data_IF_833152181512
#
_entry.id   IF_833152181512
#
_cell.length_a   1.000
_cell.length_b   1.000
_cell.length_c   1.000
_cell.angle_alpha   90.00
_cell.angle_beta   90.00
_cell.angle_gamma   90.00
#
_symmetry.space_group_name_H-M   'P 1'
#
loop_
_entity.id
_entity.type
_entity.pdbx_description
1 polymer ?
#
# COMPACT_ATOMS: atom_id res chain seq x y z
N UNK A 1 -27.48 1.77 -6.00
CA UNK A 1 -25.70 2.39 -5.24
C UNK A 1 -25.96 1.38 -3.97
N UNK A 2 -25.24 0.21 -3.59
CA UNK A 2 -25.30 -0.27 -2.79
C UNK A 2 -24.14 0.19 -1.84
N UNK A 3 -24.48 0.75 -0.45
CA UNK A 3 -23.40 0.74 0.63
C UNK A 3 -22.95 0.10 1.75
N UNK A 4 -21.66 -0.38 2.17
CA UNK A 4 -21.28 -1.00 2.99
C UNK A 4 -20.19 -0.13 3.86
N UNK A 5 -19.38 -0.51 5.43
CA UNK A 5 -19.04 0.01 5.60
C UNK A 5 -17.59 -1.57 5.86
N UNK A 6 -16.43 -1.08 5.79
CA UNK A 6 -15.31 -1.78 5.86
C UNK A 6 -13.96 -1.67 7.05
N UNK A 7 -14.33 -2.50 8.12
CA UNK A 7 -13.06 -1.81 9.28
C UNK A 7 -11.78 -2.88 8.98
N UNK A 8 -10.81 -2.42 8.83
CA UNK A 8 -9.56 -3.08 8.84
C UNK A 8 -9.59 -4.46 9.70
N UNK A 9 -10.02 -4.04 10.74
CA UNK A 9 -10.03 -5.98 11.53
C UNK A 9 -10.47 -6.71 10.46
N UNK A 10 -11.89 -6.45 9.67
CA UNK A 10 -12.38 -7.75 8.71
C UNK A 10 -11.21 -8.12 7.85
N UNK A 11 -10.31 -7.44 7.47
CA UNK A 11 -8.70 -7.88 6.77
C UNK A 11 -8.03 -8.70 7.49
N UNK A 12 -7.83 -8.59 9.13
CA UNK A 12 -6.81 -8.90 9.86
C UNK A 12 -6.09 -8.04 9.97
N UNK A 13 -5.81 -6.65 9.76
CA UNK A 13 -5.32 -5.53 9.84
C UNK A 13 -5.70 -4.63 11.29
N UNK A 14 -4.93 -4.07 12.05
CA UNK A 14 -4.79 -3.34 13.08
C UNK A 14 -5.32 -2.15 12.61
N UNK A 15 -6.15 -1.47 13.63
CA UNK A 15 -6.47 0.16 13.71
C UNK A 15 -5.31 0.60 13.80
N UNK A 16 -4.82 1.83 13.24
CA UNK A 16 -3.44 2.73 13.50
C UNK A 16 -4.35 4.05 14.02
N UNK A 17 -3.49 4.78 14.96
CA UNK A 17 -3.75 6.34 15.20
C UNK A 17 -3.21 7.13 14.14
N UNK A 18 -3.34 8.46 14.33
CA UNK A 18 -2.81 9.60 13.60
C UNK A 18 -1.56 9.85 13.41
N UNK A 19 -1.28 9.73 14.60
CA UNK A 19 0.28 9.71 15.15
C UNK A 19 1.22 8.50 14.75
N UNK A 20 0.76 7.27 14.73
CA UNK A 20 1.30 6.08 13.70
C UNK A 20 1.67 6.37 12.29
N UNK A 21 0.83 7.08 11.53
CA UNK A 21 1.25 7.74 9.99
C UNK A 21 1.37 8.62 9.74
N UNK A 22 1.31 9.72 10.95
CA UNK A 22 2.06 10.78 10.50
C UNK A 22 3.92 11.14 10.56
N UNK A 23 4.04 11.83 9.07
CA UNK A 23 5.56 12.15 8.94
C UNK A 23 5.65 13.65 9.20
N UNK A 24 6.55 14.05 9.84
CA UNK A 24 7.39 16.02 9.78
C UNK A 24 8.45 16.57 8.65
N UNK A 25 8.60 15.88 7.71
CA UNK A 25 9.51 16.16 6.63
C UNK A 25 9.03 15.18 5.44
N UNK A 26 9.89 16.16 4.49
CA UNK A 26 9.55 15.52 3.02
C UNK A 26 10.27 14.02 2.70
N UNK A 27 11.84 14.41 3.45
CA UNK A 27 12.75 13.10 3.47
C UNK A 27 12.58 11.96 4.35
N UNK A 28 11.33 12.05 5.56
CA UNK A 28 10.72 11.36 6.33
C UNK A 28 9.62 10.36 5.54
N UNK A 29 9.11 11.64 4.94
CA UNK A 29 7.73 10.61 3.78
C UNK A 29 8.71 9.98 2.93
N UNK A 30 9.44 10.01 2.07
CA UNK A 30 10.27 9.60 1.58
C UNK A 30 10.86 8.31 2.17
N UNK A 31 11.81 8.34 3.31
CA UNK A 31 12.27 7.52 3.44
C UNK A 31 11.12 6.15 3.89
N UNK A 32 9.99 6.58 4.69
CA UNK A 32 8.34 5.61 5.06
C UNK A 32 7.96 5.20 4.01
N UNK A 33 7.94 5.97 2.69
CA UNK A 33 7.19 5.13 1.33
C UNK A 33 8.15 3.96 1.28
N UNK A 34 9.49 4.33 0.52
CA UNK A 34 10.55 3.36 0.72
C UNK A 34 10.54 2.16 1.79
N UNK A 35 10.38 2.26 2.86
CA UNK A 35 10.51 1.16 3.89
C UNK A 35 9.24 0.55 3.79
N UNK A 36 7.75 1.22 3.61
CA UNK A 36 6.67 0.16 2.80
C UNK A 36 6.66 -0.61 1.75
N UNK A 37 7.63 -0.02 0.69
CA UNK A 37 7.91 -1.07 -0.77
C UNK A 37 8.32 -1.32 -0.83
N UNK A 38 9.81 -1.40 0.19
CA UNK A 38 10.93 -2.62 0.44
C UNK A 38 10.12 -3.75 1.75
N UNK A 39 8.94 -3.98 2.31
CA UNK A 39 8.16 -4.84 2.81
C UNK A 39 8.28 -4.22 4.50
N UNK A 40 8.63 -3.28 4.89
CA UNK A 40 8.54 -2.88 6.23
C UNK A 40 7.41 -3.34 7.00
N UNK A 41 7.28 -3.95 7.82
CA UNK A 41 6.25 -4.17 8.49
C UNK A 41 5.08 -3.55 9.54
N UNK A 42 4.64 -2.62 9.79
CA UNK A 42 3.93 -1.90 10.75
C UNK A 42 2.46 -1.12 10.14
N UNK A 43 1.99 -0.31 10.35
CA UNK A 43 0.92 0.44 9.99
C UNK A 43 0.76 1.59 9.24
N UNK A 44 1.79 2.21 8.85
CA UNK A 44 1.92 2.50 7.43
C UNK A 44 1.99 2.08 6.30
N UNK A 45 2.99 0.62 6.53
CA UNK A 45 2.34 -0.42 5.48
C UNK A 45 0.99 -0.74 4.93
N UNK A 46 0.59 -1.02 6.30
CA UNK A 46 -0.96 -1.94 6.23
C UNK A 46 -1.89 -0.97 5.64
N UNK A 47 -2.36 0.71 6.06
CA UNK A 47 -2.71 1.45 5.26
C UNK A 47 -2.51 1.42 3.39
N UNK A 48 -0.86 1.50 3.04
CA UNK A 48 -0.77 1.63 1.98
C UNK A 48 -1.76 0.08 0.95
N UNK A 49 -1.59 -0.43 1.54
CA UNK A 49 -1.87 -2.08 1.60
C UNK A 49 -3.34 -1.93 0.89
N UNK A 50 -3.98 -1.39 2.28
CA UNK A 50 -5.13 -1.66 2.18
C UNK A 50 -6.08 -0.23 0.89
N UNK A 51 -5.02 0.60 0.39
CA UNK A 51 -5.52 1.46 -0.53
C UNK A 51 -4.84 0.90 -1.48
N UNK A 52 -4.22 0.04 -2.09
CA UNK A 52 -3.66 -0.72 -3.15
C UNK A 52 -4.47 -1.77 -3.24
N UNK A 53 -5.17 -2.01 -2.52
CA UNK A 53 -5.96 -3.13 -2.86
C UNK A 53 -7.60 -2.59 -3.11
N UNK A 54 -8.08 -1.72 -2.37
CA UNK A 54 -9.39 -1.36 -3.00
C UNK A 54 -8.70 -0.51 -4.41
N UNK A 55 -7.68 -0.10 -4.64
CA UNK A 55 -7.24 0.22 -6.33
C UNK A 55 -7.54 -1.06 -7.08
N UNK A 56 -7.10 -2.06 -6.85
CA UNK A 56 -6.92 -3.50 -7.40
C UNK A 56 -8.41 -3.80 -7.80
N UNK A 57 -9.17 -3.96 -6.50
CA UNK A 57 -10.52 -3.84 -6.61
C UNK A 57 -10.94 -3.49 -7.83
N UNK A 58 -11.29 -1.99 -7.55
CA UNK A 58 -11.55 -1.49 -8.45
C UNK A 58 -11.63 -1.23 -9.84
N UNK A 59 -10.33 -2.04 -10.35
CA UNK A 59 -10.04 -2.06 -11.54
C UNK A 59 -9.98 -3.31 -12.16
N UNK A 60 -10.93 -4.36 -11.04
CA UNK A 60 -10.93 -5.43 -11.61
C UNK A 60 -10.21 -6.70 -11.44
N UNK A 61 -8.99 -6.27 -10.72
CA UNK A 61 -7.65 -7.46 -10.83
C UNK A 61 -8.22 -8.26 -9.63
N UNK A 62 -9.03 -8.18 -9.11
CA UNK A 62 -9.67 -9.68 -8.00
C UNK A 62 -10.70 -9.18 -7.97
N UNK A 63 -11.84 -10.98 -7.54
CA UNK A 63 -12.88 -10.68 -6.95
C UNK A 63 -13.43 -9.81 -5.72
N UNK A 64 -12.56 -10.02 -4.66
CA UNK A 64 -12.69 -9.73 -3.29
C UNK A 64 -11.44 -8.26 -2.93
N UNK A 65 -12.17 -7.81 -1.61
CA UNK A 65 -11.12 -7.26 -0.57
C UNK A 65 -10.00 -7.94 -0.20
N UNK A 66 -10.00 -9.29 -0.20
CA UNK A 66 -9.18 -10.08 0.89
C UNK A 66 -7.93 -10.71 -0.23
N UNK A 67 -8.94 -11.01 -1.33
CA UNK A 67 -7.67 -11.27 -2.47
C UNK A 67 -7.67 -10.07 -3.10
N UNK A 68 -7.55 -8.81 -2.98
CA UNK A 68 -6.84 -7.73 -3.41
C UNK A 68 -5.88 -7.25 -2.71
N UNK A 69 -6.12 -7.77 -1.07
CA UNK A 69 -5.28 -7.18 0.03
C UNK A 69 -4.12 -8.48 -0.21
N UNK A 70 -4.24 -9.48 -0.58
CA UNK A 70 -3.28 -10.66 -0.63
C UNK A 70 -2.64 -10.30 -2.10
N UNK A 71 -2.86 -9.89 -2.90
CA UNK A 71 -2.16 -9.12 -4.34
C UNK A 71 -1.34 -8.28 -4.13
N UNK A 72 -1.66 -7.14 -3.05
CA UNK A 72 -1.10 -5.82 -3.00
C UNK A 72 0.17 -6.36 -2.05
N UNK A 73 0.00 -7.17 -0.89
CA UNK A 73 0.70 -7.62 0.34
C UNK A 73 2.37 -8.20 -0.66
N UNK A 74 1.72 -9.69 -1.79
CA UNK A 74 2.38 -10.39 -2.52
C UNK A 74 3.37 -9.18 -3.13
N UNK A 75 2.95 -8.61 -4.29
CA UNK A 75 3.60 -7.38 -4.98
C UNK A 75 4.53 -5.95 -4.17
N UNK A 76 4.53 -6.24 -2.76
CA UNK A 76 5.32 -5.73 -1.80
C UNK A 76 6.30 -6.27 -1.60
N UNK A 77 6.01 -7.84 -1.37
CA UNK A 77 7.03 -8.84 -0.48
C UNK A 77 7.94 -9.61 -1.60
N UNK A 78 7.86 -9.33 -2.67
CA UNK A 78 8.10 -9.64 -3.84
C UNK A 78 9.60 -8.72 -4.23
N UNK A 79 9.48 -7.36 -4.18
CA UNK A 79 10.23 -6.43 -4.30
C UNK A 79 9.52 -5.63 -5.54
N UNK A 80 8.85 -6.35 -5.86
CA UNK A 80 7.91 -5.77 -7.53
C UNK A 80 7.34 -4.50 -7.87
N UNK A 81 6.81 -3.70 -6.08
CA UNK A 81 6.78 -2.72 -6.03
C UNK A 81 7.85 -1.43 -5.80
N UNK A 82 8.63 -1.63 -5.64
CA UNK A 82 10.10 -1.27 -5.33
C UNK A 82 10.57 -1.37 -6.86
N UNK A 83 10.54 -2.40 -7.20
CA UNK A 83 11.21 -2.16 -9.02
C UNK A 83 9.99 -1.37 -9.62
N UNK A 84 9.02 -1.17 -9.69
CA UNK A 84 7.87 -0.05 -10.31
C UNK A 84 8.07 1.19 -10.38
N UNK A 85 8.82 1.26 -8.77
CA UNK A 85 9.18 2.43 -8.72
C UNK A 85 10.74 2.93 -9.01
N UNK A 86 11.37 2.17 -8.84
CA UNK A 86 13.09 2.22 -10.03
C UNK A 86 12.93 2.33 -11.39
N UNK A 87 11.82 1.81 -12.16
CA UNK A 87 11.42 2.23 -13.13
C UNK A 87 11.30 3.39 -13.37
N UNK A 88 9.66 3.67 -12.95
CA UNK A 88 9.22 5.06 -13.25
C UNK A 88 10.33 6.26 -12.93
N UNK A 89 11.33 5.94 -11.81
CA UNK A 89 12.57 6.90 -11.69
C UNK A 89 13.01 7.21 -12.92
N UNK A 90 13.45 5.66 -13.54
CA UNK A 90 14.43 5.72 -14.54
C UNK A 90 13.68 6.28 -16.16
N UNK A 91 12.39 6.45 -16.56
CA UNK A 91 11.66 6.43 -17.19
C UNK A 91 11.59 8.13 -17.28
N UNK A 92 10.90 8.45 -16.57
CA UNK A 92 10.70 9.70 -16.00
C UNK A 92 12.20 10.85 -16.13
N UNK A 93 12.83 10.28 -15.95
CA UNK A 93 14.37 10.72 -16.14
C UNK A 93 14.87 11.06 -17.67
N UNK A 94 15.06 9.82 -18.46
CA UNK A 94 14.85 9.93 -19.60
C UNK A 94 14.38 11.00 -20.67
N UNK A 95 13.49 11.45 -19.94
CA UNK A 95 12.11 12.61 -21.21
C UNK A 95 12.30 13.53 -20.47
#
# INVERSE_FOLDING_TARGET
VSKSVLHPRELGLQSATLEQLSVSSVEEAAAVIRGVLAGEAGPRRDIALLNAAAALLVAGAAESMQDSLGMAAEAVDSGRAAETLETLKRVSADA
#
